data_IF_953908626478
#
_entry.id   IF_953908626478
#
_cell.length_a   1.000
_cell.length_b   1.000
_cell.length_c   1.000
_cell.angle_alpha   90.00
_cell.angle_beta   90.00
_cell.angle_gamma   90.00
#
_symmetry.space_group_name_H-M   'P 1'
#
loop_
_entity.id
_entity.type
_entity.pdbx_description
1 polymer ?
#
# COMPACT_ATOMS: atom_id res chain seq x y z
N UNK A 1 9.59 -10.70 13.22
CA UNK A 1 9.05 -9.21 12.34
C UNK A 1 7.42 -9.01 12.16
N UNK A 2 7.44 -7.86 12.50
CA UNK A 2 5.84 -7.62 12.63
C UNK A 2 5.40 -6.18 11.66
N UNK A 3 4.17 -6.75 10.33
CA UNK A 3 3.96 -6.48 9.31
C UNK A 3 2.46 -5.67 9.39
N UNK A 4 2.01 -5.00 9.06
CA UNK A 4 1.06 -4.03 8.49
C UNK A 4 0.77 -3.47 7.46
N UNK A 5 -0.43 -3.76 6.94
CA UNK A 5 -0.51 -2.42 5.50
C UNK A 5 -1.30 -1.96 5.95
N UNK A 6 -1.42 -0.19 5.67
CA UNK A 6 -2.02 0.35 5.43
C UNK A 6 -3.14 1.00 4.22
N UNK A 7 -4.41 0.61 3.97
CA UNK A 7 -4.80 0.43 2.53
C UNK A 7 -6.02 2.09 2.18
N UNK A 8 -5.71 3.20 1.60
CA UNK A 8 -6.24 4.66 1.75
C UNK A 8 -7.37 3.80 0.17
N UNK A 9 -8.11 4.33 0.08
CA UNK A 9 -9.34 3.91 -0.83
C UNK A 9 -10.15 5.92 -0.92
N UNK A 10 -10.04 5.80 -1.81
CA UNK A 10 -10.44 7.56 -2.77
C UNK A 10 -11.30 7.22 -3.68
N UNK A 11 -12.92 7.98 -3.78
CA UNK A 11 -13.52 7.41 -4.99
C UNK A 11 -14.82 8.34 -4.70
N UNK A 12 -16.18 8.19 -5.74
CA UNK A 12 -17.26 8.80 -5.65
C UNK A 12 -18.10 8.21 -5.46
N UNK A 13 -19.02 8.15 -4.25
CA UNK A 13 -20.51 8.15 -3.79
C UNK A 13 -21.12 7.83 -5.16
N UNK A 14 -21.95 6.58 -5.77
CA UNK A 14 -23.06 6.37 -6.36
C UNK A 14 -23.82 7.45 -5.94
N UNK A 15 -24.99 7.67 -6.37
CA UNK A 15 -26.41 7.97 -5.83
C UNK A 15 -26.67 7.63 -4.11
N UNK A 16 -26.84 6.51 -4.55
CA UNK A 16 -27.42 4.80 -3.37
C UNK A 16 -26.82 5.21 -2.67
N UNK A 17 -25.22 5.26 -2.60
CA UNK A 17 -24.55 5.08 -1.20
C UNK A 17 -24.24 5.75 0.05
N UNK A 18 -24.74 7.22 0.47
CA UNK A 18 -25.00 7.83 1.11
C UNK A 18 -24.91 6.86 2.85
N UNK A 19 -26.25 6.77 2.55
CA UNK A 19 -26.90 5.87 3.72
C UNK A 19 -25.79 4.54 4.08
N UNK A 20 -25.04 4.03 2.76
CA UNK A 20 -24.44 2.49 3.15
C UNK A 20 -23.32 2.81 3.89
N UNK A 21 -22.83 4.14 3.21
CA UNK A 21 -21.36 4.46 4.05
C UNK A 21 -21.58 4.92 5.33
N UNK A 22 -22.54 5.58 5.65
CA UNK A 22 -22.57 6.16 7.42
C UNK A 22 -22.83 5.13 8.07
N UNK A 23 -23.19 3.89 7.69
CA UNK A 23 -23.20 2.38 8.32
C UNK A 23 -22.27 1.81 8.40
N UNK A 24 -21.15 1.57 7.33
CA UNK A 24 -19.98 0.97 7.14
C UNK A 24 -18.99 1.47 8.14
N UNK A 25 -18.77 3.09 8.15
CA UNK A 25 -17.96 3.72 9.23
C UNK A 25 -18.54 3.28 10.30
N UNK A 26 -19.52 2.99 10.87
CA UNK A 26 -19.61 3.01 12.23
C UNK A 26 -19.68 1.66 12.70
N UNK A 27 -19.62 0.59 11.95
CA UNK A 27 -19.82 -0.95 12.38
C UNK A 27 -18.51 -1.33 11.76
N UNK A 28 -17.99 -0.75 11.00
CA UNK A 28 -16.37 -2.13 10.56
C UNK A 28 -15.12 -0.90 10.87
N UNK A 29 -13.94 -2.29 11.13
CA UNK A 29 -12.46 -2.01 11.24
C UNK A 29 -12.20 -1.14 9.80
N UNK A 30 -12.14 0.26 9.97
CA UNK A 30 -12.16 1.27 9.31
C UNK A 30 -11.94 2.95 9.72
N UNK A 31 -10.77 3.92 9.23
CA UNK A 31 -11.36 5.19 9.73
C UNK A 31 -11.47 6.08 7.69
N UNK A 32 -12.43 6.89 8.09
CA UNK A 32 -12.96 8.20 7.28
C UNK A 32 -11.89 9.10 7.77
N UNK A 33 -10.76 9.67 6.63
CA UNK A 33 -10.25 10.54 6.48
C UNK A 33 -11.00 11.93 5.98
N UNK A 34 -11.61 11.79 4.95
CA UNK A 34 -12.94 12.37 4.30
C UNK A 34 -13.60 12.61 3.81
N UNK A 35 -15.13 12.78 4.06
CA UNK A 35 -15.92 12.81 2.89
C UNK A 35 -16.64 14.53 3.00
N UNK A 36 -16.88 14.45 1.19
CA UNK A 36 -17.41 16.09 0.83
C UNK A 36 -18.65 15.41 -0.03
N UNK A 37 -19.59 15.91 0.39
CA UNK A 37 -21.16 15.35 0.46
C UNK A 37 -21.86 16.20 -0.74
N UNK A 38 -20.86 17.72 -1.14
CA UNK A 38 -21.28 18.23 -2.37
C UNK A 38 -20.70 17.78 -3.82
N UNK A 39 -19.43 17.11 -3.04
CA UNK A 39 -18.96 16.32 -4.73
C UNK A 39 -19.19 14.91 -4.97
N UNK A 40 -19.69 14.92 -3.64
CA UNK A 40 -19.85 13.05 -2.95
C UNK A 40 -18.75 12.09 -3.27
N UNK A 41 -17.47 12.79 -2.99
CA UNK A 41 -16.18 11.81 -2.82
C UNK A 41 -15.98 11.96 -1.44
N UNK A 42 -14.68 10.95 -1.07
CA UNK A 42 -14.97 10.01 0.08
C UNK A 42 -13.28 9.42 -0.16
N UNK A 43 -12.57 9.47 1.54
CA UNK A 43 -11.61 9.09 1.27
C UNK A 43 -11.61 8.55 2.94
N UNK A 44 -10.99 6.93 2.56
CA UNK A 44 -10.85 6.44 3.62
C UNK A 44 -9.73 5.48 4.32
N UNK A 45 -9.33 5.05 5.27
CA UNK A 45 -8.10 4.30 5.39
C UNK A 45 -8.60 2.68 5.78
N UNK A 46 -7.92 1.84 6.16
CA UNK A 46 -7.83 0.60 6.51
C UNK A 46 -6.55 0.23 7.11
N UNK A 47 -5.99 -0.47 7.77
CA UNK A 47 -5.00 -1.14 8.63
C UNK A 47 -5.46 -2.75 8.67
N UNK A 48 -4.48 -3.17 7.68
CA UNK A 48 -4.86 -4.69 7.71
C UNK A 48 -3.52 -5.22 8.41
N UNK A 49 -3.68 -6.33 9.28
CA UNK A 49 -2.83 -7.37 9.02
C UNK A 49 -2.38 -8.40 8.44
N UNK A 50 -1.76 -9.71 8.12
CA UNK A 50 -2.07 -10.97 7.48
C UNK A 50 -3.45 -11.61 7.54
N UNK A 51 -3.75 -11.31 8.71
CA UNK A 51 -5.15 -12.46 9.13
C UNK A 51 -6.36 -11.14 8.75
N UNK A 52 -6.09 -9.91 8.55
CA UNK A 52 -7.18 -9.64 8.06
C UNK A 52 -7.39 -8.65 6.68
N UNK A 53 -6.82 -9.50 5.78
CA UNK A 53 -6.68 -9.13 4.24
C UNK A 53 -8.37 -9.42 3.88
N UNK A 54 -8.76 -10.37 4.13
CA UNK A 54 -10.42 -10.29 3.89
C UNK A 54 -11.25 -9.50 5.06
N UNK A 55 -11.10 -8.26 4.13
CA UNK A 55 -11.92 -6.85 4.89
C UNK A 55 -13.22 -6.69 4.68
N UNK A 56 -14.42 -7.13 5.62
CA UNK A 56 -15.63 -6.49 5.06
C UNK A 56 -15.71 -5.06 4.93
N UNK A 57 -14.92 -4.25 5.51
CA UNK A 57 -14.80 -3.08 5.21
C UNK A 57 -14.24 -2.39 3.88
N UNK A 58 -13.19 -3.33 3.00
CA UNK A 58 -12.80 -2.88 1.47
C UNK A 58 -14.13 -3.59 0.92
N UNK A 59 -14.85 -4.67 1.28
CA UNK A 59 -15.98 -5.23 0.54
C UNK A 59 -16.93 -4.22 0.65
N UNK A 60 -17.37 -3.47 1.65
CA UNK A 60 -18.67 -2.89 1.73
C UNK A 60 -17.79 -1.08 1.16
N UNK A 61 -16.96 -0.68 0.92
CA UNK A 61 -16.28 0.57 0.41
C UNK A 61 -16.11 0.01 -0.90
N UNK A 62 -15.96 -1.18 -1.46
CA UNK A 62 -15.86 -1.37 -2.50
C UNK A 62 -17.24 -1.11 -3.66
N UNK A 63 -18.10 -1.35 -2.78
CA UNK A 63 -19.24 -0.90 -3.62
C UNK A 63 -20.09 0.09 -3.67
N UNK A 64 -19.17 1.15 -2.78
CA UNK A 64 -20.10 2.56 -2.90
C UNK A 64 -19.14 3.31 -4.46
N UNK A 65 -18.46 2.87 -5.17
CA UNK A 65 -17.55 3.76 -6.14
C UNK A 65 -17.62 2.43 -7.72
N UNK A 66 -18.00 2.96 -9.10
CA UNK A 66 -17.68 2.47 -10.08
C UNK A 66 -15.76 2.25 -10.01
N UNK A 67 -15.40 3.33 -9.54
CA UNK A 67 -13.64 3.29 -9.76
C UNK A 67 -13.62 4.29 -8.36
N UNK A 68 -12.00 4.08 -7.90
CA UNK A 68 -11.23 4.46 -6.78
C UNK A 68 -10.16 4.36 -6.84
N UNK A 69 -9.98 5.12 -6.13
CA UNK A 69 -8.09 5.37 -6.10
C UNK A 69 -7.28 4.61 -5.20
N UNK A 70 -6.61 3.98 -5.05
CA UNK A 70 -6.21 3.26 -4.22
C UNK A 70 -4.49 3.14 -3.70
N UNK A 71 -3.88 3.88 -2.95
CA UNK A 71 -2.77 4.12 -2.27
C UNK A 71 -2.71 2.58 -0.93
N UNK A 72 -1.36 2.16 -1.14
CA UNK A 72 -1.12 0.60 -0.18
C UNK A 72 0.43 1.48 0.43
N UNK A 73 0.11 1.26 1.98
CA UNK A 73 1.86 1.87 2.46
C UNK A 73 2.02 0.45 3.15
N UNK A 74 2.46 -0.16 3.36
CA UNK A 74 3.13 -1.65 4.58
C UNK A 74 4.32 -0.50 5.27
N UNK A 75 4.22 -1.41 6.39
CA UNK A 75 4.69 -1.24 7.47
C UNK A 75 5.82 -2.40 7.66
N UNK A 76 7.19 -2.27 7.69
CA UNK A 76 7.93 -3.75 8.54
C UNK A 76 9.01 -2.99 9.46
N UNK A 77 8.48 -3.86 10.51
CA UNK A 77 9.31 -3.42 11.67
C UNK A 77 10.87 -4.76 11.37
N UNK A 78 12.05 -4.41 11.41
CA UNK A 78 13.05 -4.76 11.15
C UNK A 78 14.50 -4.66 12.24
N UNK A 79 14.77 -6.01 12.91
CA UNK A 79 15.06 -5.78 13.99
C UNK A 79 16.59 -5.50 13.91
N UNK A 80 16.81 -6.15 12.59
CA UNK A 80 18.17 -6.19 12.14
C UNK A 80 18.65 -5.62 10.81
N UNK A 81 19.58 -4.42 10.71
CA UNK A 81 19.46 -3.35 9.55
C UNK A 81 20.41 -4.57 8.61
N UNK A 82 21.36 -5.21 9.08
CA UNK A 82 22.28 -6.47 8.06
C UNK A 82 21.48 -7.54 7.67
N UNK A 83 20.35 -8.03 8.37
CA UNK A 83 19.47 -8.43 7.12
C UNK A 83 19.06 -8.05 6.23
N UNK A 84 18.39 -7.14 6.21
CA UNK A 84 18.00 -6.38 5.33
C UNK A 84 19.39 -6.21 3.78
N UNK A 85 20.33 -5.73 4.45
CA UNK A 85 21.33 -5.68 3.63
C UNK A 85 21.67 -6.79 2.98
N UNK A 86 21.75 -8.01 3.60
CA UNK A 86 22.11 -8.93 3.37
C UNK A 86 21.57 -9.56 2.28
N UNK A 87 19.70 -9.63 2.49
CA UNK A 87 19.00 -9.81 1.28
C UNK A 87 19.20 -8.83 0.06
N UNK A 88 19.20 -7.37 0.10
CA UNK A 88 19.83 -6.90 -0.98
C UNK A 88 20.86 -7.58 -1.52
N UNK A 89 21.64 -7.21 -1.37
CA UNK A 89 22.86 -8.14 -1.87
C UNK A 89 22.36 -9.53 -2.66
N UNK A 90 21.99 -10.37 -2.04
CA UNK A 90 22.11 -11.86 -2.51
C UNK A 90 20.67 -11.59 -3.27
N UNK A 91 20.29 -10.60 -3.43
CA UNK A 91 19.07 -10.73 -4.78
C UNK A 91 19.39 -9.52 -5.98
N UNK A 92 20.68 -8.94 -5.74
CA UNK A 92 21.14 -7.96 -6.69
C UNK A 92 20.38 -6.81 -6.73
N UNK A 93 19.48 -6.49 -5.42
CA UNK A 93 18.80 -5.09 -5.33
C UNK A 93 20.27 -4.20 -5.06
N UNK A 94 19.76 -3.46 -6.06
CA UNK A 94 20.58 -1.64 -6.20
C UNK A 94 19.37 -0.93 -4.98
N UNK A 95 20.36 -0.10 -3.95
CA UNK A 95 19.77 0.56 -2.99
C UNK A 95 20.53 1.71 -3.04
N UNK A 96 20.18 2.85 -1.89
CA UNK A 96 21.06 4.47 -2.18
C UNK A 96 20.78 4.65 -0.69
N UNK A 97 22.13 4.89 -0.31
CA UNK A 97 22.42 5.78 1.73
C UNK A 97 21.67 7.02 1.65
N UNK A 98 20.78 7.54 1.85
CA UNK A 98 20.60 9.43 1.78
C UNK A 98 20.32 9.63 3.23
N UNK A 99 20.74 10.70 4.41
CA UNK A 99 19.66 10.80 5.49
C UNK A 99 19.85 10.10 6.76
N UNK A 100 20.90 8.60 6.33
CA UNK A 100 20.69 7.84 7.40
C UNK A 100 19.76 6.95 6.77
N UNK A 101 18.92 6.74 5.65
CA UNK A 101 17.82 6.19 5.16
C UNK A 101 18.48 5.21 3.86
N UNK A 102 18.26 4.01 3.81
CA UNK A 102 18.44 3.21 2.31
C UNK A 102 17.22 3.05 1.48
N UNK A 103 16.84 3.32 0.55
CA UNK A 103 16.01 3.52 -0.49
C UNK A 103 16.11 2.81 -1.43
N UNK A 104 15.21 1.75 -2.08
CA UNK A 104 15.32 0.88 -3.41
C UNK A 104 14.12 0.64 -3.67
N UNK A 105 14.24 0.43 -5.22
CA UNK A 105 12.18 0.51 -5.56
C UNK A 105 12.59 -1.32 -6.37
N UNK A 106 11.07 -1.73 -6.97
CA UNK A 106 11.28 -2.97 -7.03
C UNK A 106 10.17 -3.50 -7.76
N UNK A 107 10.49 -3.52 -9.33
CA UNK A 107 8.93 -4.14 -9.81
C UNK A 107 8.54 -5.41 -9.81
N UNK A 108 7.43 -5.48 -9.54
CA UNK A 108 7.08 -7.50 -9.19
C UNK A 108 5.43 -7.36 -9.52
N UNK A 109 4.56 -8.33 -10.38
CA UNK A 109 3.38 -8.79 -9.86
C UNK A 109 2.78 -7.68 -10.63
N UNK A 110 3.45 -6.35 -11.96
CA UNK A 110 2.44 -5.65 -12.07
C UNK A 110 2.73 -4.34 -11.18
N UNK A 111 3.07 -4.63 -10.00
CA UNK A 111 3.64 -2.77 -9.16
C UNK A 111 4.54 -2.89 -8.55
N UNK A 112 4.73 -1.50 -8.69
CA UNK A 112 6.09 -0.21 -8.26
C UNK A 112 6.09 -0.61 -6.61
N UNK A 113 7.40 -1.03 -6.13
CA UNK A 113 7.48 -1.42 -4.46
C UNK A 113 8.95 -0.18 -4.36
N UNK A 114 8.53 1.07 -3.46
CA UNK A 114 9.11 1.98 -3.35
C UNK A 114 9.47 1.95 -2.03
N UNK A 115 10.84 1.65 -1.50
CA UNK A 115 11.41 1.01 -0.56
C UNK A 115 11.87 2.36 0.19
N UNK A 116 11.66 2.63 1.88
CA UNK A 116 12.61 3.49 2.67
C UNK A 116 12.80 2.80 3.92
N UNK A 117 13.64 2.59 4.27
CA UNK A 117 14.18 2.08 5.39
C UNK A 117 14.91 3.01 6.51
N UNK A 118 14.29 2.94 7.22
CA UNK A 118 14.92 4.39 8.47
C UNK A 118 15.40 3.62 9.44
N UNK A 119 17.00 4.10 9.68
CA UNK A 119 17.59 3.10 10.39
C UNK A 119 17.69 3.68 11.65
N UNK A 120 17.04 4.94 12.06
CA UNK A 120 16.92 5.10 13.78
C UNK A 120 15.64 4.22 14.21
N UNK A 121 14.58 4.77 13.39
CA UNK A 121 13.48 3.65 14.03
C UNK A 121 13.35 2.23 13.50
N UNK A 122 14.19 1.48 12.48
CA UNK A 122 14.26 0.07 12.61
C UNK A 122 12.94 0.09 11.98
N UNK A 123 12.29 0.68 10.61
CA UNK A 123 11.23 0.66 10.11
C UNK A 123 11.80 0.80 8.56
N UNK A 124 10.81 -0.44 7.84
CA UNK A 124 10.93 -0.30 6.78
C UNK A 124 9.23 0.19 5.91
N UNK A 125 9.47 1.47 5.12
CA UNK A 125 7.96 1.86 4.70
C UNK A 125 8.23 1.55 2.87
N UNK A 126 6.98 0.66 2.76
CA UNK A 126 6.96 0.39 1.21
C UNK A 126 5.83 0.67 0.92
N UNK A 127 5.99 1.97 -0.38
CA UNK A 127 4.84 2.31 -1.04
C UNK A 127 4.58 1.17 -2.05
N UNK A 128 2.80 0.85 -2.34
CA UNK A 128 3.03 0.35 -3.62
C UNK A 128 2.09 0.98 -3.95
N UNK A 129 2.46 1.06 -5.81
CA UNK A 129 1.75 1.66 -7.14
C UNK A 129 1.14 0.28 -7.85
N UNK A 130 -0.03 0.20 -7.86
CA UNK A 130 -0.37 -1.07 -8.58
C UNK A 130 -1.08 -0.45 -10.14
N UNK A 131 -1.05 -1.38 -10.82
CA UNK A 131 -1.51 -1.51 -12.73
C UNK A 131 0.35 -0.50 -13.10
N UNK A 132 1.23 -0.96 -13.16
CA UNK A 132 2.56 -0.93 -13.41
C UNK A 132 2.58 -1.38 -14.47
N UNK A 133 2.85 -1.14 -15.86
CA UNK A 133 2.64 -2.15 -17.30
C UNK A 133 4.27 -1.78 -17.42
N UNK A 134 5.57 -1.99 -17.06
CA UNK A 134 6.49 -2.26 -17.35
C UNK A 134 7.01 -3.59 -17.99
N UNK A 135 7.61 -3.25 -19.60
CA UNK A 135 7.83 -4.52 -20.54
C UNK A 135 9.62 -4.59 -19.42
N UNK A 136 9.80 -5.77 -19.03
CA UNK A 136 11.21 -6.57 -18.85
C UNK A 136 11.79 -5.89 -16.80
N UNK A 137 12.41 -6.68 -16.44
CA UNK A 137 12.81 -6.28 -15.19
C UNK A 137 13.97 -5.65 -15.06
N UNK A 138 13.05 -4.58 -15.09
CA UNK A 138 13.89 -2.88 -14.91
C UNK A 138 14.18 -2.81 -13.39
N UNK A 139 15.95 -2.52 -13.36
CA UNK A 139 16.79 -2.29 -11.98
C UNK A 139 16.28 -0.74 -11.46
N UNK A 140 15.42 -0.71 -10.98
CA UNK A 140 15.33 1.20 -10.59
C UNK A 140 16.08 1.63 -9.85
N UNK A 141 16.45 2.62 -9.78
CA UNK A 141 17.09 3.16 -8.89
C UNK A 141 16.18 4.04 -8.05
N UNK A 142 15.72 4.42 -6.89
CA UNK A 142 15.56 5.20 -5.80
C UNK A 142 16.16 6.32 -5.19
N UNK A 143 16.03 7.47 -6.55
CA UNK A 143 16.81 8.90 -5.87
C UNK A 143 16.08 10.21 -5.09
N UNK A 144 14.81 9.99 -4.91
CA UNK A 144 14.23 10.76 -4.16
C UNK A 144 13.68 10.26 -2.74
N UNK A 145 13.09 11.70 -2.05
CA UNK A 145 12.36 11.18 -0.88
C UNK A 145 11.03 10.62 -1.68
N UNK A 146 10.89 9.47 0.09
CA UNK A 146 9.50 8.76 -0.80
C UNK A 146 8.01 9.48 0.50
N UNK A 147 8.67 10.03 1.38
CA UNK A 147 7.92 10.41 2.66
C UNK A 147 7.03 11.54 1.81
N UNK A 148 7.35 12.18 0.72
CA UNK A 148 5.94 12.86 -0.01
C UNK A 148 5.11 12.97 -0.86
N UNK A 149 5.20 11.21 -1.05
CA UNK A 149 5.00 10.75 -2.46
C UNK A 149 3.07 9.87 -1.76
N UNK A 150 2.45 10.61 -2.32
CA UNK A 150 0.93 10.03 -2.44
C UNK A 150 1.08 9.26 -4.15
N UNK A 151 1.82 7.90 -4.01
CA UNK A 151 1.30 6.80 -5.29
C UNK A 151 -0.01 6.56 -4.90
N UNK A 152 -0.79 6.24 -6.04
CA UNK A 152 -2.37 6.05 -5.82
C UNK A 152 -2.55 5.68 -7.44
N UNK A 153 -3.23 4.97 -7.93
CA UNK A 153 -3.34 4.28 -9.09
C UNK A 153 -5.21 4.02 -8.92
N UNK A 154 -5.72 4.64 -9.99
CA UNK A 154 -7.31 4.65 -10.13
C UNK A 154 -7.91 2.93 -11.07
N UNK A 155 -8.36 2.31 -10.48
CA UNK A 155 -8.90 1.11 -10.78
C UNK A 155 -10.08 0.61 -10.53
N UNK A 156 -10.93 -0.37 -11.20
CA UNK A 156 -11.75 -0.70 -10.65
C UNK A 156 -12.06 -0.76 -9.04
N UNK A 157 -13.47 -0.32 -8.52
CA UNK A 157 -13.40 -0.02 -7.54
C UNK A 157 -14.22 -1.76 -6.92
N UNK A 158 -13.36 -2.94 -6.57
CA UNK A 158 -13.45 -4.31 -6.31
C UNK A 158 -12.58 -4.61 -5.27
N UNK A 159 -13.65 -5.13 -4.35
CA UNK A 159 -12.82 -6.03 -3.04
C UNK A 159 -11.70 -6.85 -3.25
N UNK A 160 -11.62 -7.87 -4.47
CA UNK A 160 -11.36 -9.09 -4.71
C UNK A 160 -9.67 -8.35 -5.30
N UNK A 161 -9.86 -7.41 -6.35
CA UNK A 161 -8.82 -6.98 -6.89
C UNK A 161 -7.45 -6.10 -5.71
N UNK A 162 -8.47 -5.19 -4.96
CA UNK A 162 -7.52 -4.57 -3.59
C UNK A 162 -7.03 -5.29 -3.18
N UNK A 163 -7.73 -6.74 -2.44
CA UNK A 163 -6.94 -7.70 -1.75
C UNK A 163 -6.33 -8.56 -2.41
N UNK A 164 -6.12 -8.54 -3.42
CA UNK A 164 -4.67 -9.36 -4.16
C UNK A 164 -3.56 -9.08 -4.42
N UNK A 165 -3.79 -7.45 -4.44
CA UNK A 165 -2.83 -6.41 -4.08
C UNK A 165 -2.13 -6.31 -3.17
N UNK A 166 -2.95 -6.40 -1.80
CA UNK A 166 -2.29 -6.67 -0.71
C UNK A 166 -1.91 -7.77 0.06
N UNK A 167 -2.18 -8.93 -0.59
CA UNK A 167 -1.67 -10.42 -0.97
C UNK A 167 -0.37 -10.11 -1.46
N UNK A 168 0.20 -9.91 -2.62
CA UNK A 168 1.22 -9.80 -3.29
C UNK A 168 2.17 -8.83 -2.41
N UNK A 169 1.47 -7.37 -1.78
CA UNK A 169 2.47 -6.70 -1.17
C UNK A 169 2.96 -7.70 0.13
N UNK A 170 2.20 -7.87 0.51
CA UNK A 170 2.77 -8.87 1.86
C UNK A 170 4.04 -10.16 1.64
N UNK A 171 3.58 -10.96 0.19
CA UNK A 171 4.18 -11.84 -0.36
C UNK A 171 5.59 -11.17 -1.02
N UNK A 172 5.73 -10.12 -1.55
CA UNK A 172 6.85 -9.38 -1.80
C UNK A 172 7.63 -9.38 -0.21
N UNK A 173 6.90 -8.54 0.39
CA UNK A 173 7.94 -8.18 1.72
C UNK A 173 8.79 -9.54 2.30
N UNK A 174 7.84 -11.08 2.29
CA UNK A 174 7.90 -12.19 2.72
C UNK A 174 9.66 -12.40 2.03
N UNK A 175 9.33 -12.25 0.31
CA UNK A 175 10.22 -13.28 -0.04
C UNK A 175 11.60 -12.26 -0.45
N UNK A 176 11.21 -10.47 0.25
CA UNK A 176 12.14 -9.87 0.19
C UNK A 176 13.40 -9.76 1.49
N UNK A 177 12.59 -10.62 2.34
CA UNK A 177 13.28 -10.62 4.02
C UNK A 177 13.38 -12.18 4.14
N UNK A 178 13.30 -13.29 2.90
CA UNK A 178 13.95 -14.54 3.75
C UNK A 178 14.94 -14.74 2.54
#
# INVERSE_FOLDING_TARGET
MKIKAVVKITGSLLDVGYVKFSRIIRELKGKIRHLDTFTNTYDVEVTLTRRDIRSDFIDEVSKLSRYCSVSIRVYVVINEKERLLKSLKDKRIRYVKVDGNIRFAVIKDGMLFLHEYNSRSGVLHIYVIPGIHVGADTNLLALSEFSSYVASSSIRCDSAVIEDMVKKAFAHVDELLS
#
